data_IF_289792168328
#
_entry.id   IF_289792168328
#
_cell.length_a   1.000
_cell.length_b   1.000
_cell.length_c   1.000
_cell.angle_alpha   90.00
_cell.angle_beta   90.00
_cell.angle_gamma   90.00
#
_symmetry.space_group_name_H-M   'P 1'
#
loop_
_entity.id
_entity.type
_entity.pdbx_description
1 polymer ?
#
# COMPACT_ATOMS: atom_id res chain seq x y z
N UNK A 1 -54.72 28.35 -53.24
CA UNK A 1 -53.39 28.90 -52.54
C UNK A 1 -53.53 29.24 -51.55
N UNK A 2 -52.57 28.34 -49.83
CA UNK A 2 -52.81 27.87 -48.79
C UNK A 2 -51.28 27.64 -48.40
N UNK A 3 -50.68 28.38 -48.21
CA UNK A 3 -49.09 28.35 -47.89
C UNK A 3 -49.13 27.06 -46.40
N UNK A 4 -48.30 26.44 -46.29
CA UNK A 4 -48.12 25.14 -45.70
C UNK A 4 -46.92 25.69 -45.02
N UNK A 5 -46.77 26.09 -43.82
CA UNK A 5 -46.00 26.78 -42.52
C UNK A 5 -45.21 25.48 -41.71
N UNK A 6 -44.04 25.24 -42.44
CA UNK A 6 -43.61 23.99 -42.16
C UNK A 6 -42.63 24.87 -40.54
N UNK A 7 -43.36 24.27 -39.36
CA UNK A 7 -43.02 24.03 -37.96
C UNK A 7 -41.76 23.25 -37.65
N UNK A 8 -40.42 24.27 -37.93
CA UNK A 8 -39.39 24.27 -36.64
C UNK A 8 -39.18 23.13 -35.72
N UNK A 9 -39.48 21.73 -35.60
CA UNK A 9 -39.20 21.32 -34.35
C UNK A 9 -37.75 21.35 -33.88
N UNK A 10 -37.23 21.80 -33.21
CA UNK A 10 -35.91 22.47 -32.45
C UNK A 10 -35.75 21.18 -31.19
N UNK A 11 -35.14 19.60 -31.49
CA UNK A 11 -34.96 18.35 -30.73
C UNK A 11 -34.07 19.53 -30.25
N UNK A 12 -34.38 19.83 -28.91
CA UNK A 12 -33.39 19.85 -27.60
C UNK A 12 -32.98 18.73 -27.13
N UNK A 13 -31.78 18.52 -27.52
CA UNK A 13 -30.92 17.80 -27.09
C UNK A 13 -30.34 17.89 -25.61
N UNK A 14 -31.25 17.86 -24.98
CA UNK A 14 -30.31 17.89 -23.36
C UNK A 14 -29.18 16.56 -23.45
N UNK A 15 -28.68 17.84 -23.55
CA UNK A 15 -26.97 16.89 -23.21
C UNK A 15 -26.78 17.07 -21.66
N UNK A 16 -27.32 15.64 -21.29
CA UNK A 16 -27.01 15.33 -19.80
C UNK A 16 -25.48 14.61 -20.12
N UNK A 17 -24.77 15.81 -19.64
CA UNK A 17 -23.39 15.38 -19.09
C UNK A 17 -23.93 14.54 -17.60
N UNK A 18 -24.09 13.45 -17.97
CA UNK A 18 -23.49 12.61 -16.59
C UNK A 18 -22.27 12.65 -17.00
N UNK A 19 -21.79 13.83 -14.98
CA UNK A 19 -20.85 13.68 -14.44
C UNK A 19 -20.75 12.38 -13.81
N UNK A 20 -19.76 11.61 -14.82
CA UNK A 20 -19.55 10.37 -14.16
C UNK A 20 -18.71 11.15 -13.09
N UNK A 21 -19.27 10.92 -11.68
CA UNK A 21 -18.08 10.86 -10.66
C UNK A 21 -17.68 9.29 -11.01
N UNK A 22 -16.14 9.57 -11.87
CA UNK A 22 -15.16 9.19 -11.54
C UNK A 22 -14.55 8.60 -10.24
N UNK A 23 -15.69 7.87 -9.32
CA UNK A 23 -14.98 7.28 -8.37
C UNK A 23 -13.09 7.05 -8.64
N UNK A 24 -12.41 7.63 -8.03
CA UNK A 24 -11.17 7.70 -7.98
C UNK A 24 -11.05 6.21 -7.86
N UNK A 25 -10.86 5.47 -8.75
CA UNK A 25 -10.87 3.92 -9.36
C UNK A 25 -9.35 4.05 -8.88
N UNK A 26 -8.83 3.16 -7.68
CA UNK A 26 -7.45 2.76 -7.77
C UNK A 26 -6.68 2.63 -9.32
N UNK A 27 -6.17 3.69 -9.95
CA UNK A 27 -5.56 3.50 -10.86
C UNK A 27 -4.67 1.57 -10.70
N UNK A 28 -5.40 0.74 -11.57
CA UNK A 28 -4.49 -0.26 -11.25
C UNK A 28 -3.27 -0.18 -12.16
N UNK A 29 -2.35 -0.66 -11.02
CA UNK A 29 -1.39 -0.46 -10.97
C UNK A 29 -0.41 -1.37 -12.68
N UNK A 30 0.03 -1.11 -13.55
CA UNK A 30 0.30 -1.89 -14.54
C UNK A 30 1.27 -3.02 -14.27
N UNK A 31 1.13 -3.59 -14.46
CA UNK A 31 1.94 -4.47 -14.68
C UNK A 31 3.04 -4.54 -15.84
N UNK A 32 4.32 -4.91 -15.91
CA UNK A 32 5.49 -4.36 -16.78
C UNK A 32 5.55 -5.75 -17.22
N UNK A 33 5.28 -6.47 -18.01
CA UNK A 33 6.06 -8.08 -18.91
C UNK A 33 7.14 -7.19 -19.56
N UNK A 34 8.25 -6.96 -19.43
CA UNK A 34 9.69 -6.61 -19.90
C UNK A 34 10.23 -5.55 -18.67
N UNK A 35 11.12 -5.11 -19.03
CA UNK A 35 12.26 -4.27 -17.90
C UNK A 35 11.20 -3.29 -17.50
N UNK A 36 11.40 -3.82 -15.86
CA UNK A 36 10.96 -3.32 -14.83
C UNK A 36 10.96 -1.88 -14.92
N UNK A 37 10.64 -0.74 -13.92
CA UNK A 37 11.57 0.97 -14.45
C UNK A 37 12.52 1.30 -13.77
N UNK A 38 12.80 0.46 -12.45
CA UNK A 38 13.17 0.18 -12.03
C UNK A 38 14.14 -0.93 -11.24
N UNK A 39 14.87 -1.61 -10.86
CA UNK A 39 15.34 -2.72 -10.65
C UNK A 39 15.28 -2.52 -9.09
N UNK A 40 14.91 -3.00 -8.47
CA UNK A 40 15.03 -2.96 -6.76
C UNK A 40 15.70 -4.35 -5.95
N UNK A 41 16.23 -5.44 -7.02
CA UNK A 41 16.76 -6.39 -6.40
C UNK A 41 18.05 -5.90 -5.17
N UNK A 42 18.23 -7.13 -4.36
CA UNK A 42 18.99 -6.67 -3.57
C UNK A 42 18.78 -7.25 -1.95
N UNK A 43 19.29 -7.09 -0.68
CA UNK A 43 19.49 -7.16 0.41
C UNK A 43 19.22 -5.55 0.93
N UNK A 44 18.23 -5.59 1.60
CA UNK A 44 18.07 -3.76 2.36
C UNK A 44 17.93 -4.01 3.88
N UNK A 45 18.71 -3.27 4.66
CA UNK A 45 18.87 -3.19 6.51
C UNK A 45 18.10 -2.13 6.70
N UNK A 46 17.42 -2.00 7.49
CA UNK A 46 16.60 -1.46 7.80
C UNK A 46 17.36 0.40 8.63
N UNK A 47 17.15 1.15 8.44
CA UNK A 47 18.06 2.54 8.88
C UNK A 47 16.86 3.41 9.61
N UNK A 48 17.46 3.31 10.95
CA UNK A 48 16.36 2.95 12.51
C UNK A 48 16.82 4.69 12.54
N UNK A 49 17.70 5.60 11.88
CA UNK A 49 17.70 7.26 11.84
C UNK A 49 16.80 7.93 11.14
N UNK A 50 16.00 7.03 10.01
CA UNK A 50 15.14 7.36 9.16
C UNK A 50 13.92 7.19 9.27
N UNK A 51 13.00 7.43 8.90
CA UNK A 51 11.85 6.50 9.17
C UNK A 51 10.78 7.67 9.94
N UNK A 52 9.27 7.19 10.12
CA UNK A 52 8.66 7.62 11.38
C UNK A 52 8.70 6.85 12.33
N UNK A 53 8.49 8.05 13.80
CA UNK A 53 8.11 7.20 15.08
C UNK A 53 6.72 7.02 15.10
N UNK A 54 6.41 5.83 15.18
CA UNK A 54 4.57 5.33 15.34
C UNK A 54 3.96 6.90 16.16
N UNK A 55 4.57 6.79 17.38
CA UNK A 55 3.53 7.73 18.14
C UNK A 55 3.47 9.50 17.97
N UNK A 56 4.83 9.68 17.51
CA UNK A 56 4.83 11.18 16.56
C UNK A 56 3.25 10.93 15.52
N UNK A 57 3.24 9.86 14.76
CA UNK A 57 2.30 9.84 13.61
C UNK A 57 0.90 9.87 14.11
N UNK A 58 0.96 9.45 15.04
CA UNK A 58 -0.69 8.78 15.83
C UNK A 58 -0.51 9.89 16.43
N UNK A 59 -0.15 10.63 17.07
CA UNK A 59 -0.49 12.18 17.75
C UNK A 59 -0.81 13.26 16.50
N UNK A 60 0.15 13.10 15.63
CA UNK A 60 -0.51 13.57 14.27
C UNK A 60 -1.51 14.08 13.67
N UNK A 61 -2.07 12.21 13.51
CA UNK A 61 -3.33 11.87 13.15
C UNK A 61 -4.70 12.21 14.24
N UNK A 62 -4.42 12.27 15.31
CA UNK A 62 -5.42 12.72 16.31
C UNK A 62 -5.57 14.03 16.47
N UNK A 63 -4.80 14.98 16.54
CA UNK A 63 -4.82 16.50 16.18
C UNK A 63 -5.32 16.57 15.31
N UNK A 64 -5.01 15.94 14.15
CA UNK A 64 -6.15 16.32 12.49
C UNK A 64 -7.18 16.17 12.89
N UNK A 65 -7.76 14.97 13.41
CA UNK A 65 -9.41 14.02 13.62
C UNK A 65 -9.80 15.19 14.54
N UNK A 66 -9.04 15.68 15.39
CA UNK A 66 -9.72 16.75 16.96
C UNK A 66 -10.08 17.83 15.97
N UNK A 67 -9.18 18.74 15.54
CA UNK A 67 -9.60 19.68 14.09
C UNK A 67 -10.33 19.44 13.54
N UNK A 68 -10.87 18.67 12.72
CA UNK A 68 -11.82 18.59 12.26
C UNK A 68 -12.95 18.44 12.83
N UNK A 69 -13.05 17.87 13.77
CA UNK A 69 -14.34 18.02 15.11
C UNK A 69 -14.46 19.13 15.58
N UNK A 70 -13.65 20.51 15.67
CA UNK A 70 -14.15 21.52 16.19
C UNK A 70 -14.65 22.45 15.00
N UNK A 71 -14.33 22.24 13.21
CA UNK A 71 -14.37 23.30 12.55
C UNK A 71 -15.71 23.26 12.29
N UNK A 72 -16.62 24.48 12.18
CA UNK A 72 -18.06 24.04 11.60
C UNK A 72 -18.34 24.18 9.91
N UNK A 73 -17.20 24.39 10.02
CA UNK A 73 -17.58 24.33 8.34
C UNK A 73 -17.41 23.09 7.40
N UNK A 74 -16.99 22.00 8.62
CA UNK A 74 -16.87 20.58 8.48
C UNK A 74 -17.97 19.83 8.99
N UNK A 75 -18.32 20.23 9.58
CA UNK A 75 -19.71 20.08 10.26
C UNK A 75 -21.31 20.09 9.82
N UNK A 76 -21.48 19.11 8.77
CA UNK A 76 -22.64 19.65 7.94
C UNK A 76 -24.22 19.19 9.04
N UNK A 77 -23.85 19.41 10.57
CA UNK A 77 -25.26 19.48 11.31
C UNK A 77 -25.14 21.04 12.09
N UNK A 78 -26.35 21.30 11.89
CA UNK A 78 -26.26 22.66 12.05
C UNK A 78 -26.64 22.56 13.81
N UNK A 79 -26.17 21.54 14.75
CA UNK A 79 -26.19 21.64 15.82
C UNK A 79 -24.91 21.27 16.67
N UNK A 80 -24.19 22.15 17.04
CA UNK A 80 -22.61 22.39 17.36
C UNK A 80 -22.24 21.97 18.90
N UNK A 81 -22.94 20.30 19.24
CA UNK A 81 -22.59 19.39 19.51
C UNK A 81 -21.54 18.62 18.99
N UNK A 82 -20.13 18.65 18.62
CA UNK A 82 -19.18 17.21 18.11
C UNK A 82 -19.67 16.43 19.03
N UNK A 83 -20.28 15.14 17.50
CA UNK A 83 -20.44 14.05 18.40
C UNK A 83 -19.65 13.29 18.93
N UNK A 84 -19.03 13.30 20.33
CA UNK A 84 -18.13 13.28 20.88
C UNK A 84 -17.81 11.67 21.04
N UNK A 85 -19.23 10.72 20.39
CA UNK A 85 -18.76 9.40 20.22
C UNK A 85 -18.34 9.14 19.08
N UNK A 86 -18.57 9.39 18.20
CA UNK A 86 -18.00 9.22 16.50
C UNK A 86 -16.88 9.55 16.89
N UNK A 87 -16.17 11.05 17.65
CA UNK A 87 -14.80 11.04 17.46
C UNK A 87 -14.13 9.96 18.42
N UNK A 88 -14.75 9.56 18.96
CA UNK A 88 -14.25 8.50 20.33
C UNK A 88 -13.88 7.24 19.09
N UNK A 89 -14.80 7.08 18.64
CA UNK A 89 -14.63 5.80 17.60
C UNK A 89 -13.84 6.23 16.26
N UNK A 90 -13.32 7.21 15.66
CA UNK A 90 -12.78 6.98 14.76
C UNK A 90 -10.98 7.22 15.33
N UNK A 91 -10.89 7.82 16.68
CA UNK A 91 -10.00 7.31 17.15
C UNK A 91 -9.28 6.20 17.52
N UNK A 92 -10.31 5.52 18.44
CA UNK A 92 -10.58 4.20 18.32
C UNK A 92 -9.56 3.23 17.23
N UNK A 93 -10.52 3.62 16.16
CA UNK A 93 -10.17 2.88 14.74
C UNK A 93 -8.55 2.93 14.43
N UNK A 94 -8.29 4.15 14.69
CA UNK A 94 -7.22 5.33 14.20
C UNK A 94 -5.97 4.42 14.77
N UNK A 95 -5.82 4.03 16.19
CA UNK A 95 -5.01 3.59 16.95
C UNK A 95 -4.94 2.23 16.76
N UNK A 96 -6.07 1.41 16.59
CA UNK A 96 -6.34 -0.09 15.46
C UNK A 96 -5.26 0.00 14.61
N UNK A 97 -5.07 1.17 13.55
CA UNK A 97 -4.60 0.46 12.25
C UNK A 97 -3.17 1.29 12.60
N UNK A 98 -2.72 2.04 13.64
CA UNK A 98 -1.71 2.19 13.81
C UNK A 98 -0.88 1.35 14.42
N UNK A 99 -1.45 0.47 15.40
CA UNK A 99 -1.13 -0.93 15.97
C UNK A 99 -0.69 -1.95 14.78
N UNK A 100 -1.30 -2.15 14.06
CA UNK A 100 -1.29 -3.06 12.65
C UNK A 100 -0.34 -2.75 11.90
N UNK A 101 0.03 -1.09 11.66
CA UNK A 101 0.97 -0.32 10.69
C UNK A 101 2.20 -0.65 11.27
N UNK A 102 2.06 -0.65 12.58
CA UNK A 102 3.38 -1.09 13.79
C UNK A 102 3.62 -2.20 13.17
N UNK A 103 2.81 -2.99 13.56
CA UNK A 103 3.37 -4.88 13.43
C UNK A 103 3.85 -4.90 12.23
N UNK A 104 3.23 -4.63 11.78
CA UNK A 104 3.97 -4.99 9.83
C UNK A 104 4.80 -4.22 9.23
N UNK A 105 5.16 -3.03 9.80
CA UNK A 105 6.14 -2.35 9.42
C UNK A 105 7.79 -2.79 10.48
N UNK A 106 7.68 -3.85 11.39
CA UNK A 106 8.68 -3.86 12.00
C UNK A 106 9.67 -5.25 11.58
N UNK A 107 9.74 -4.69 10.28
CA UNK A 107 11.08 -5.78 9.39
C UNK A 107 12.32 -5.21 9.47
N UNK A 108 13.25 -5.81 9.94
CA UNK A 108 14.67 -5.13 9.50
C UNK A 108 15.47 -5.72 8.78
N UNK A 109 15.13 -6.50 7.95
CA UNK A 109 15.71 -6.99 6.66
C UNK A 109 14.79 -6.86 5.54
N UNK A 110 14.99 -7.11 4.16
CA UNK A 110 14.42 -7.44 3.33
C UNK A 110 15.41 -7.67 2.50
N UNK A 111 14.54 -9.02 1.23
CA UNK A 111 15.38 -9.60 0.32
C UNK A 111 14.54 -9.24 -0.77
N UNK A 112 14.75 -8.62 -1.88
CA UNK A 112 14.36 -8.62 -3.13
C UNK A 112 14.72 -8.91 -4.50
N UNK A 113 13.94 -9.88 -4.83
CA UNK A 113 14.39 -10.72 -6.08
C UNK A 113 13.46 -9.97 -7.10
N UNK A 114 14.01 -9.62 -8.11
CA UNK A 114 13.32 -9.39 -9.51
C UNK A 114 13.71 -9.94 -10.54
N UNK A 115 12.67 -10.41 -11.45
CA UNK A 115 13.07 -11.03 -12.76
C UNK A 115 11.68 -10.19 -13.56
N UNK A 116 12.11 -10.55 -14.88
CA UNK A 116 11.41 -10.03 -16.33
C UNK A 116 9.75 -10.19 -15.62
N UNK A 117 9.40 -11.76 -15.53
CA UNK A 117 7.63 -12.09 -14.77
C UNK A 117 7.56 -11.59 -13.61
N UNK A 118 8.83 -11.78 -12.61
CA UNK A 118 8.21 -11.88 -10.81
C UNK A 118 8.85 -10.68 -10.37
N UNK A 119 8.23 -10.35 -9.44
CA UNK A 119 9.18 -9.61 -8.21
C UNK A 119 8.44 -10.32 -6.67
N UNK A 120 9.73 -10.55 -6.35
CA UNK A 120 9.56 -11.22 -4.75
C UNK A 120 10.18 -10.78 -3.50
N UNK A 121 9.36 -10.37 -2.35
CA UNK A 121 9.87 -9.11 -1.38
C UNK A 121 9.51 -10.02 -0.33
N UNK A 122 10.80 -10.89 0.17
CA UNK A 122 10.96 -11.60 1.38
C UNK A 122 11.38 -10.84 2.46
N UNK A 123 10.80 -11.18 3.74
CA UNK A 123 10.33 -9.62 4.81
C UNK A 123 10.99 -10.84 5.85
N UNK A 124 12.15 -10.83 6.54
CA UNK A 124 12.46 -11.63 7.64
C UNK A 124 11.67 -11.61 8.79
N UNK A 125 10.89 -12.53 8.88
CA UNK A 125 9.99 -12.98 10.26
C UNK A 125 8.20 -12.40 9.40
N UNK A 126 8.26 -12.38 8.46
CA UNK A 126 6.55 -11.86 8.21
C UNK A 126 6.77 -12.53 6.66
N UNK A 127 5.36 -12.74 5.99
CA UNK A 127 4.79 -13.48 4.86
C UNK A 127 5.92 -12.35 3.73
N UNK A 128 6.10 -13.28 3.03
CA UNK A 128 6.72 -12.57 1.57
C UNK A 128 5.58 -12.11 0.86
N UNK A 129 5.66 -11.11 0.24
CA UNK A 129 5.07 -10.63 -0.94
C UNK A 129 5.69 -10.72 -2.36
N UNK A 130 5.05 -11.06 -3.14
CA UNK A 130 5.05 -12.39 -4.13
C UNK A 130 4.34 -11.70 -5.53
N UNK A 131 4.51 -11.01 -6.63
CA UNK A 131 4.15 -10.66 -7.76
C UNK A 131 4.76 -10.86 -9.42
N UNK A 132 3.76 -11.70 -9.64
CA UNK A 132 3.82 -12.50 -11.39
C UNK A 132 3.53 -11.42 -12.57
N UNK A 133 3.89 -11.41 -13.05
CA UNK A 133 3.47 -10.43 -14.69
C UNK A 133 3.23 -11.10 -15.78
N UNK A 134 2.19 -11.36 -16.17
CA UNK A 134 1.71 -12.02 -17.22
C UNK A 134 1.14 -11.04 -18.42
N UNK A 135 1.63 -10.82 -19.48
CA UNK A 135 1.53 -10.14 -20.48
C UNK A 135 0.94 -8.66 -20.42
N UNK A 136 1.91 -7.99 -19.62
CA UNK A 136 1.59 -6.80 -19.21
C UNK A 136 0.59 -6.53 -17.95
N UNK A 137 -0.03 -7.77 -17.52
CA UNK A 137 -0.77 -7.63 -16.45
C UNK A 137 -0.01 -8.17 -14.73
N UNK A 138 -0.44 -6.96 -14.23
CA UNK A 138 0.26 -8.20 -12.51
C UNK A 138 -0.75 -8.92 -11.93
N UNK A 139 -0.54 -10.28 -11.50
CA UNK A 139 -1.02 -10.80 -10.59
C UNK A 139 -0.66 -10.98 -9.19
N UNK A 140 -1.11 -10.98 -7.91
CA UNK A 140 -0.86 -11.37 -7.11
C UNK A 140 -1.60 -12.68 -6.80
N UNK A 141 -1.29 -13.49 -5.65
CA UNK A 141 -2.06 -14.79 -5.51
C UNK A 141 -3.32 -14.28 -4.86
N UNK A 142 -4.58 -15.13 -5.37
CA UNK A 142 -6.17 -14.91 -4.89
C UNK A 142 -6.02 -15.61 -3.62
N UNK A 143 -6.60 -15.86 -2.66
CA UNK A 143 -6.38 -16.54 -1.61
C UNK A 143 -8.28 -16.57 -0.57
N UNK A 144 -8.39 -17.47 -0.36
CA UNK A 144 -9.63 -17.37 1.10
C UNK A 144 -9.26 -16.13 1.91
N UNK A 145 -8.38 -15.88 2.54
CA UNK A 145 -8.22 -14.83 3.08
C UNK A 145 -7.78 -13.10 2.77
N UNK A 146 -7.78 -13.24 0.84
CA UNK A 146 -7.60 -11.99 0.72
C UNK A 146 -7.17 -12.06 -0.65
N UNK A 147 -7.10 -10.71 -1.31
CA UNK A 147 -7.00 -10.84 -2.63
C UNK A 147 -5.42 -9.64 -2.58
N UNK A 148 -4.62 -9.97 -3.45
CA UNK A 148 -3.13 -9.16 -3.35
C UNK A 148 -3.28 -8.77 -4.91
N UNK A 149 -3.11 -7.24 -4.59
CA UNK A 149 -2.80 -6.81 -6.34
C UNK A 149 -1.70 -5.82 -6.26
N UNK A 150 -0.87 -6.00 -7.41
CA UNK A 150 0.30 -5.29 -7.42
C UNK A 150 0.71 -5.48 -8.88
N UNK A 151 1.61 -4.28 -8.79
CA UNK A 151 2.98 -3.44 -10.15
C UNK A 151 3.36 -2.51 -9.87
N UNK A 152 3.60 -1.99 -10.81
CA UNK A 152 4.21 -0.50 -10.63
C UNK A 152 3.07 0.41 -11.23
N UNK A 153 3.63 1.95 -10.21
CA UNK A 153 2.93 3.29 -10.47
C UNK A 153 4.17 3.77 -10.54
N UNK A 154 4.22 4.41 -12.34
CA UNK A 154 5.76 4.83 -12.70
C UNK A 154 6.71 3.85 -11.83
N UNK A 155 7.69 4.82 -11.39
CA UNK A 155 8.90 3.87 -10.57
C UNK A 155 8.99 3.46 -9.63
N UNK A 156 7.60 3.42 -8.93
CA UNK A 156 7.23 2.32 -7.99
C UNK A 156 6.32 0.99 -8.35
N UNK A 157 7.04 -0.06 -7.34
CA UNK A 157 6.28 -0.67 -6.97
C UNK A 157 5.45 -0.62 -5.93
N UNK A 158 4.27 -1.21 -5.91
CA UNK A 158 2.80 -1.10 -5.42
C UNK A 158 2.12 -2.70 -5.18
N UNK A 159 2.12 -2.90 -3.45
CA UNK A 159 1.18 -3.98 -3.49
C UNK A 159 0.37 -3.85 -2.37
N UNK A 160 -0.54 -4.00 -2.66
CA UNK A 160 -1.80 -4.40 -2.36
C UNK A 160 -2.97 -5.45 -1.76
N UNK A 161 -2.82 -5.23 -0.62
CA UNK A 161 -3.97 -6.89 0.21
C UNK A 161 -5.24 -6.02 0.30
N UNK A 162 -6.02 -6.64 -0.05
CA UNK A 162 -7.38 -6.23 0.45
C UNK A 162 -8.27 -7.73 0.82
N UNK A 163 -8.24 -7.12 2.59
CA UNK A 163 -9.09 -8.22 3.07
C UNK A 163 -10.73 -8.47 2.92
N UNK A 164 -11.63 -9.38 3.30
CA UNK A 164 -12.79 -9.23 2.90
C UNK A 164 -13.99 -8.60 4.29
N UNK A 165 -13.02 -7.86 4.84
CA UNK A 165 -13.63 -7.33 6.00
C UNK A 165 -13.55 -5.63 5.52
N UNK A 166 -12.44 -5.68 4.44
CA UNK A 166 -12.32 -3.85 3.79
C UNK A 166 -11.08 -3.37 4.34
N UNK A 167 -10.18 -4.19 5.10
CA UNK A 167 -9.11 -3.70 5.90
C UNK A 167 -8.31 -3.91 4.25
N UNK A 168 -7.27 -3.00 4.31
CA UNK A 168 -6.10 -2.76 3.42
C UNK A 168 -5.14 -2.65 3.46
N UNK A 169 -4.55 -3.14 3.28
CA UNK A 169 -2.44 -2.95 3.56
C UNK A 169 -2.01 -2.84 1.93
N UNK A 170 -1.26 -1.70 1.60
CA UNK A 170 -0.60 -1.38 0.67
C UNK A 170 0.68 -0.76 0.90
N UNK A 171 1.60 -1.46 0.27
CA UNK A 171 3.27 -1.18 0.64
C UNK A 171 3.51 -0.32 -0.83
N UNK A 172 4.52 0.21 -0.75
CA UNK A 172 4.60 1.12 -2.18
C UNK A 172 6.23 1.20 -1.65
N UNK A 173 7.52 0.53 -2.42
CA UNK A 173 8.54 0.59 -2.79
C UNK A 173 9.02 1.40 -3.17
N UNK A 174 9.94 2.66 -3.07
CA UNK A 174 10.43 3.58 -3.94
C UNK A 174 12.10 3.63 -3.73
N UNK A 175 12.52 2.85 -4.68
CA UNK A 175 14.11 3.17 -5.10
C UNK A 175 14.80 5.04 -5.13
N UNK A 176 15.76 5.37 -4.56
CA UNK A 176 16.75 6.77 -4.15
C UNK A 176 17.09 6.55 -5.66
N UNK A 177 17.41 7.76 -5.81
CA UNK A 177 18.28 8.07 -7.09
C UNK A 177 19.21 7.67 -7.30
N UNK A 178 19.91 7.36 -6.12
CA UNK A 178 21.34 6.88 -6.46
C UNK A 178 21.59 5.15 -6.02
N UNK A 179 20.30 4.66 -6.05
CA UNK A 179 20.01 3.53 -5.96
C UNK A 179 20.40 2.44 -4.58
N UNK A 180 20.74 3.33 -3.42
CA UNK A 180 21.65 2.79 -2.25
C UNK A 180 20.60 2.80 -0.72
N UNK A 181 19.56 3.49 -1.41
CA UNK A 181 18.28 3.55 -0.38
C UNK A 181 16.92 3.09 -1.05
N UNK A 182 16.12 2.43 0.02
CA UNK A 182 15.16 2.11 -0.62
C UNK A 182 13.62 2.80 0.73
N UNK A 183 12.95 3.25 0.03
CA UNK A 183 11.62 4.20 1.18
C UNK A 183 10.57 3.19 0.75
N UNK A 184 10.09 2.59 1.83
CA UNK A 184 8.44 1.41 1.66
C UNK A 184 7.73 2.24 2.68
N UNK A 185 6.49 3.06 2.12
CA UNK A 185 5.66 3.77 2.42
C UNK A 185 4.42 2.51 2.36
N UNK A 186 3.66 2.25 4.15
CA UNK A 186 2.92 1.12 4.30
C UNK A 186 1.59 2.19 4.78
N UNK A 187 0.71 1.98 3.80
CA UNK A 187 -0.30 2.44 4.14
C UNK A 187 -1.36 1.53 4.82
N UNK A 188 -2.14 1.12 6.18
CA UNK A 188 -3.42 0.97 6.25
C UNK A 188 -4.71 1.26 6.44
N UNK A 189 -5.97 0.95 5.67
CA UNK A 189 -6.79 1.51 5.91
C UNK A 189 -8.25 0.35 5.73
N UNK A 190 -9.03 0.86 6.34
CA UNK A 190 -10.56 0.41 6.37
C UNK A 190 -11.87 0.77 5.81
N UNK A 191 -12.64 0.34 5.68
CA UNK A 191 -13.72 0.89 4.83
C UNK A 191 -14.91 1.82 6.01
N UNK A 192 -14.65 1.29 7.35
CA UNK A 192 -15.16 1.84 8.64
C UNK A 192 -14.43 3.34 9.44
N UNK A 193 -13.49 3.22 8.17
CA UNK A 193 -12.70 5.15 8.57
C UNK A 193 -12.42 6.04 7.05
N UNK A 194 -12.69 6.47 7.63
CA UNK A 194 -11.92 7.71 6.10
C UNK A 194 -10.55 8.14 6.18
N UNK A 195 -10.13 7.97 7.37
CA UNK A 195 -8.76 8.24 7.99
C UNK A 195 -7.49 7.10 8.00
N UNK A 196 -6.88 6.89 6.62
CA UNK A 196 -5.53 6.11 6.70
C UNK A 196 -5.11 6.47 7.70
N UNK A 197 -3.88 5.27 7.80
CA UNK A 197 -2.34 5.33 9.00
C UNK A 197 -1.47 5.00 7.94
N UNK A 198 -0.26 5.60 7.62
CA UNK A 198 0.76 5.70 7.09
C UNK A 198 1.93 5.57 8.04
N UNK A 199 2.92 4.82 7.53
CA UNK A 199 4.16 4.94 8.12
C UNK A 199 5.31 4.63 6.87
N UNK A 200 6.21 5.38 7.00
CA UNK A 200 7.48 5.35 6.24
C UNK A 200 8.55 4.82 6.90
N UNK A 201 9.62 3.76 6.29
CA UNK A 201 10.62 3.33 6.65
C UNK A 201 11.30 3.04 5.44
N UNK A 202 12.97 3.22 5.86
CA UNK A 202 14.16 3.58 4.79
C UNK A 202 14.39 2.52 5.27
N UNK A 203 15.07 1.88 4.19
CA UNK A 203 16.56 0.67 4.11
C UNK A 203 17.55 1.15 3.58
N UNK A 204 18.90 0.40 3.61
CA UNK A 204 19.95 0.90 3.10
C UNK A 204 20.12 -0.49 2.41
N UNK A 205 20.92 -0.15 1.18
CA UNK A 205 21.55 -1.48 0.56
C UNK A 205 22.64 -1.78 1.40
N UNK A 206 23.08 -3.71 1.28
CA UNK A 206 24.10 -4.09 1.85
C UNK A 206 24.30 -5.13 1.35
N UNK A 207 25.40 -5.68 1.64
CA UNK A 207 26.06 -7.37 1.42
C UNK A 207 25.62 -8.17 2.15
N UNK A 208 24.87 -8.99 1.75
CA UNK A 208 24.88 -9.93 2.88
C UNK A 208 26.08 -10.65 2.88
N UNK A 209 26.45 -10.38 4.49
CA UNK A 209 27.95 -11.58 4.33
C UNK A 209 27.42 -13.20 3.91
N UNK A 210 28.24 -13.61 3.38
CA UNK A 210 27.88 -14.96 2.86
C UNK A 210 28.04 -15.89 4.29
N UNK A 211 26.74 -16.83 4.49
CA UNK A 211 26.79 -17.59 5.68
C UNK A 211 28.02 -18.43 5.42
N UNK A 212 29.54 -18.34 6.57
CA UNK A 212 29.80 -19.66 6.71
C UNK A 212 29.38 -21.12 6.39
N UNK A 213 27.66 -20.98 7.21
CA UNK A 213 27.09 -21.69 8.01
C UNK A 213 26.20 -22.07 6.50
N UNK A 214 25.81 -23.32 6.10
CA UNK A 214 24.40 -23.91 5.33
C UNK A 214 23.60 -24.21 7.08
N UNK A 215 22.27 -23.57 7.20
CA UNK A 215 21.75 -24.16 7.98
C UNK A 215 19.90 -24.50 7.32
N UNK A 216 19.76 -25.97 7.66
CA UNK A 216 18.88 -26.13 7.57
C UNK A 216 17.59 -26.80 8.53
N UNK A 217 16.38 -26.43 8.37
CA UNK A 217 15.63 -26.76 9.12
C UNK A 217 14.84 -28.03 8.96
N UNK A 218 15.12 -29.12 9.75
CA UNK A 218 14.59 -30.44 9.99
C UNK A 218 13.73 -30.39 11.16
N UNK A 219 12.46 -31.45 10.90
CA UNK A 219 11.87 -31.95 12.04
C UNK A 219 12.41 -32.30 13.06
N UNK A 220 13.37 -33.86 13.33
CA UNK A 220 13.63 -34.45 13.67
C UNK A 220 14.93 -33.25 14.40
N UNK A 221 15.45 -32.79 13.94
CA UNK A 221 16.70 -32.03 14.92
C UNK A 221 16.96 -30.61 14.97
N UNK A 222 15.52 -30.21 14.49
CA UNK A 222 15.55 -28.46 14.71
C UNK A 222 15.89 -27.89 13.64
N UNK A 223 17.13 -27.27 14.06
CA UNK A 223 18.03 -26.47 12.82
C UNK A 223 19.30 -27.18 13.04
N UNK A 224 19.75 -27.68 11.83
CA UNK A 224 21.20 -28.74 11.99
C UNK A 224 21.79 -27.24 10.45
N UNK A 225 23.18 -26.89 11.23
CA UNK A 225 24.40 -25.79 10.71
C UNK A 225 25.05 -27.16 9.48
N UNK A 226 25.55 -26.82 8.38
CA UNK A 226 27.05 -27.35 7.97
C UNK A 226 27.86 -26.49 7.62
N UNK A 227 29.47 -26.58 7.51
CA UNK A 227 29.84 -25.71 7.38
C UNK A 227 30.17 -26.45 5.99
N UNK A 228 29.92 -26.25 5.17
CA UNK A 228 30.16 -26.41 3.39
C UNK A 228 30.22 -25.33 2.29
N UNK A 229 31.34 -25.43 1.82
CA UNK A 229 32.01 -24.69 0.91
C UNK A 229 30.82 -24.90 -0.03
N UNK A 230 30.09 -23.72 -0.73
CA UNK A 230 29.62 -23.83 -2.05
C UNK A 230 30.57 -23.87 -3.06
N UNK A 231 30.15 -24.98 -3.53
CA UNK A 231 30.71 -25.29 -5.01
C UNK A 231 29.80 -24.78 -6.01
#
# INVERSE_FOLDING_TARGET
>A
MKALRTGNILALCALLTACSQQLVGDKLVRGYAGDAPVNLSGSWERDYARGDIVSVEVNRVLRQIQRSAIDPRMSNDRIGVANTSDTRRKISRVLALAQLADMITQVDTLTITQSEHQISVERKGDYAISCEFYEGVAQGPETEYGNEICGWDGHQFVSRLVLPDGLRVSHRFTMSTDGKSLHVSTTVSTSATTTPFTLDRYYNQFERPVSAFNCIETLSMKRVCSTGEIK
#
